data_IF_530170513939
#
_entry.id   IF_530170513939
#
_cell.length_a   1.000
_cell.length_b   1.000
_cell.length_c   1.000
_cell.angle_alpha   90.00
_cell.angle_beta   90.00
_cell.angle_gamma   90.00
#
_symmetry.space_group_name_H-M   'P 1'
#
loop_
_entity.id
_entity.type
_entity.pdbx_description
1 polymer ?
#
# COMPACT_ATOMS: atom_id res chain seq x y z
N UNK A 1 -4.30 -92.63 -40.02
CA UNK A 1 -4.22 -90.75 -39.80
C UNK A 1 -4.39 -90.23 -37.95
N UNK A 2 -3.20 -90.19 -37.16
CA UNK A 2 -3.44 -89.53 -35.75
C UNK A 2 -4.53 -88.16 -35.76
N UNK A 3 -5.49 -88.23 -34.72
CA UNK A 3 -5.94 -87.25 -34.73
C UNK A 3 -5.34 -86.36 -34.01
N UNK A 4 -5.27 -85.12 -34.71
CA UNK A 4 -4.66 -83.64 -34.20
C UNK A 4 -5.92 -83.89 -32.97
N UNK A 5 -5.54 -83.55 -31.37
CA UNK A 5 -6.38 -83.12 -30.37
C UNK A 5 -5.65 -81.77 -29.95
N UNK A 6 -4.76 -81.43 -30.25
CA UNK A 6 -4.15 -79.78 -29.81
C UNK A 6 -4.38 -78.57 -30.46
N UNK A 7 -4.97 -78.80 -31.67
CA UNK A 7 -5.43 -77.56 -32.38
C UNK A 7 -6.54 -76.81 -31.43
N UNK A 8 -7.63 -77.35 -31.04
CA UNK A 8 -8.56 -76.38 -30.11
C UNK A 8 -8.02 -75.70 -29.18
N UNK A 9 -7.11 -76.52 -28.47
CA UNK A 9 -6.70 -75.38 -26.93
C UNK A 9 -5.18 -74.95 -27.80
N UNK A 10 -4.33 -75.00 -28.48
CA UNK A 10 -4.10 -73.37 -29.09
C UNK A 10 -4.37 -72.34 -29.58
N UNK A 11 -5.87 -72.42 -30.44
CA UNK A 11 -6.35 -71.66 -30.93
C UNK A 11 -7.06 -70.75 -29.57
N UNK A 12 -8.08 -71.44 -29.17
CA UNK A 12 -8.07 -70.60 -27.50
C UNK A 12 -7.23 -70.13 -26.28
N UNK A 13 -6.05 -70.91 -26.35
CA UNK A 13 -4.58 -69.83 -25.81
C UNK A 13 -4.59 -68.60 -26.65
N UNK A 14 -4.37 -68.99 -28.03
CA UNK A 14 -4.10 -67.33 -29.01
C UNK A 14 -5.28 -66.53 -28.12
N UNK A 15 -6.68 -66.91 -28.72
CA UNK A 15 -7.95 -65.90 -28.40
C UNK A 15 -7.55 -65.93 -26.44
N UNK A 16 -7.60 -66.34 -25.63
CA UNK A 16 -7.44 -65.61 -24.42
C UNK A 16 -6.01 -64.81 -24.34
N UNK A 17 -4.59 -64.71 -25.09
CA UNK A 17 -3.95 -63.79 -24.81
C UNK A 17 -3.92 -62.59 -25.78
N UNK A 18 -4.83 -63.04 -26.61
CA UNK A 18 -5.56 -61.44 -27.20
C UNK A 18 -6.47 -60.85 -26.51
N UNK A 19 -7.22 -61.57 -25.80
CA UNK A 19 -8.42 -60.71 -24.95
C UNK A 19 -7.61 -60.24 -23.63
N UNK A 20 -6.82 -60.62 -23.21
CA UNK A 20 -5.99 -60.10 -21.79
C UNK A 20 -5.49 -59.11 -22.47
N UNK A 21 -4.52 -58.99 -24.01
CA UNK A 21 -3.74 -57.86 -24.02
C UNK A 21 -4.75 -56.97 -24.10
N UNK A 22 -5.89 -56.36 -24.75
CA UNK A 22 -6.95 -55.80 -24.39
C UNK A 22 -7.60 -55.18 -23.11
N UNK A 23 -7.68 -56.55 -22.35
CA UNK A 23 -8.07 -55.38 -20.99
C UNK A 23 -6.88 -55.25 -20.60
N UNK A 24 -5.70 -55.07 -20.50
CA UNK A 24 -4.71 -54.42 -19.80
C UNK A 24 -4.44 -53.35 -20.88
N UNK A 25 -4.80 -52.82 -22.16
CA UNK A 25 -4.72 -51.81 -22.59
C UNK A 25 -5.47 -51.01 -21.64
N UNK A 26 -6.85 -51.27 -21.90
CA UNK A 26 -7.94 -50.48 -21.44
C UNK A 26 -7.29 -50.41 -19.53
N UNK A 27 -7.27 -51.50 -18.93
CA UNK A 27 -6.56 -51.04 -17.60
C UNK A 27 -5.23 -49.45 -17.72
N UNK A 28 -4.46 -50.40 -18.49
CA UNK A 28 -3.41 -49.12 -18.46
C UNK A 28 -3.82 -47.63 -18.91
N UNK A 29 -5.29 -47.55 -20.11
CA UNK A 29 -5.84 -46.23 -20.45
C UNK A 29 -6.44 -45.43 -19.13
N UNK A 30 -7.48 -46.28 -18.40
CA UNK A 30 -7.85 -45.94 -17.19
C UNK A 30 -6.83 -45.52 -16.23
N UNK A 31 -5.64 -46.28 -15.82
CA UNK A 31 -4.71 -45.62 -15.17
C UNK A 31 -4.19 -44.93 -15.19
N UNK A 32 -3.43 -44.08 -16.36
CA UNK A 32 -2.82 -42.90 -17.05
C UNK A 32 -4.18 -42.14 -16.80
N UNK A 33 -5.52 -42.11 -16.82
CA UNK A 33 -6.08 -41.34 -16.52
C UNK A 33 -6.42 -40.88 -15.08
N UNK A 34 -5.96 -41.89 -14.42
CA UNK A 34 -6.20 -41.44 -13.05
C UNK A 34 -4.75 -40.51 -12.88
N UNK A 35 -3.67 -41.24 -13.42
CA UNK A 35 -2.27 -40.21 -12.86
C UNK A 35 -2.26 -38.62 -13.07
N UNK A 36 -3.26 -38.56 -14.70
CA UNK A 36 -3.17 -37.16 -14.59
C UNK A 36 -4.31 -36.84 -13.49
N UNK A 37 -5.08 -37.43 -13.18
CA UNK A 37 -5.97 -36.62 -12.04
C UNK A 37 -5.01 -36.55 -10.63
N UNK A 38 -4.25 -37.84 -10.60
CA UNK A 38 -3.53 -37.62 -9.22
C UNK A 38 -2.33 -36.48 -9.73
N UNK A 39 -1.66 -36.48 -10.58
CA UNK A 39 -0.66 -35.08 -10.93
C UNK A 39 -1.24 -33.70 -10.66
N UNK A 40 -2.88 -33.67 -10.94
CA UNK A 40 -3.37 -32.07 -10.93
C UNK A 40 -3.87 -31.89 -9.34
N UNK A 41 -4.19 -32.99 -8.46
CA UNK A 41 -4.20 -32.32 -7.22
C UNK A 41 -2.82 -32.47 -6.73
N UNK A 42 -1.38 -33.61 -7.07
CA UNK A 42 -0.51 -32.96 -6.22
C UNK A 42 0.27 -31.66 -6.34
N UNK A 43 0.27 -31.36 -7.90
CA UNK A 43 0.27 -29.62 -8.17
C UNK A 43 -0.32 -28.81 -8.04
N UNK A 44 -1.65 -28.40 -7.71
CA UNK A 44 -2.66 -27.84 -7.08
C UNK A 44 -2.51 -27.58 -5.20
N UNK A 45 -1.99 -29.26 -4.69
CA UNK A 45 -1.48 -29.07 -3.12
C UNK A 45 0.19 -28.36 -2.75
N UNK A 46 1.28 -29.21 -3.90
CA UNK A 46 2.18 -28.32 -3.75
C UNK A 46 2.51 -26.57 -3.67
N UNK A 47 1.39 -26.63 -5.23
CA UNK A 47 1.48 -24.75 -5.39
C UNK A 47 1.29 -23.88 -4.08
N UNK A 48 -0.42 -24.72 -3.59
CA UNK A 48 -0.81 -24.15 -2.15
C UNK A 48 0.19 -24.30 -1.40
N UNK A 49 0.74 -24.90 -1.04
CA UNK A 49 1.57 -25.54 0.01
C UNK A 49 3.03 -24.59 0.36
N UNK A 50 3.66 -24.15 -1.35
CA UNK A 50 4.43 -23.16 -1.26
C UNK A 50 3.81 -21.71 -0.57
N UNK A 51 3.08 -21.52 -1.25
CA UNK A 51 2.08 -20.13 -0.88
C UNK A 51 1.81 -19.98 0.53
N UNK A 52 1.34 -21.05 1.79
CA UNK A 52 1.27 -21.10 2.44
C UNK A 52 2.28 -21.00 3.57
N UNK A 53 3.32 -20.78 2.80
CA UNK A 53 4.83 -20.77 3.62
C UNK A 53 5.26 -18.90 3.52
N UNK A 54 4.40 -18.02 3.40
CA UNK A 54 4.23 -16.72 3.50
C UNK A 54 5.08 -16.07 4.64
N UNK A 55 5.34 -15.20 4.34
CA UNK A 55 6.26 -14.08 5.30
C UNK A 55 5.11 -13.79 6.72
N UNK A 56 5.42 -14.37 7.71
CA UNK A 56 4.75 -13.97 9.09
C UNK A 56 4.94 -12.70 9.78
N UNK A 57 5.88 -12.16 9.55
CA UNK A 57 6.22 -10.64 9.78
C UNK A 57 5.37 -9.51 9.04
N UNK A 58 5.19 -10.23 7.55
CA UNK A 58 4.15 -9.12 6.68
C UNK A 58 2.61 -9.50 7.33
N UNK A 59 2.70 -10.91 7.68
CA UNK A 59 1.40 -11.35 8.00
C UNK A 59 0.63 -10.58 9.57
N UNK A 60 1.67 -11.21 10.50
CA UNK A 60 1.64 -10.40 11.61
C UNK A 60 1.37 -8.99 12.03
N UNK A 61 1.80 -8.11 11.35
CA UNK A 61 1.97 -6.36 11.57
C UNK A 61 0.98 -5.62 10.21
N UNK A 62 1.10 -6.35 9.33
CA UNK A 62 0.19 -5.59 8.06
C UNK A 62 -0.92 -6.49 7.74
N UNK A 63 -0.92 -7.83 7.76
CA UNK A 63 -1.92 -8.71 7.25
C UNK A 63 -2.00 -8.83 5.71
N UNK A 64 -0.88 -8.47 5.53
CA UNK A 64 -0.30 -8.81 3.93
C UNK A 64 0.36 -10.11 3.91
N UNK A 65 0.15 -10.83 2.58
CA UNK A 65 0.48 -11.82 2.17
C UNK A 65 1.20 -11.87 1.18
N UNK A 66 2.81 -12.24 1.15
CA UNK A 66 3.96 -12.67 0.48
C UNK A 66 5.24 -13.75 0.76
N UNK A 67 5.24 -14.44 -0.20
CA UNK A 67 5.79 -15.66 -0.39
C UNK A 67 7.48 -14.77 -0.59
N UNK A 68 8.25 -15.12 0.34
CA UNK A 68 9.91 -14.45 0.37
C UNK A 68 10.57 -15.66 -0.37
N UNK A 69 10.71 -15.01 -1.98
CA UNK A 69 11.30 -15.84 -2.77
C UNK A 69 13.05 -16.50 -2.47
N UNK A 70 13.63 -15.27 -1.49
CA UNK A 70 14.81 -15.56 -1.06
C UNK A 70 15.69 -17.32 -0.24
N UNK A 71 14.13 -17.12 0.26
CA UNK A 71 13.68 -18.12 1.38
C UNK A 71 15.04 -17.89 2.44
N UNK A 72 15.84 -18.47 3.54
CA UNK A 72 16.44 -18.00 4.57
C UNK A 72 18.30 -18.25 4.21
N UNK A 73 18.37 -17.79 2.60
CA UNK A 73 19.92 -17.51 2.34
C UNK A 73 20.45 -16.25 2.37
N UNK A 74 19.47 -15.32 1.93
CA UNK A 74 19.64 -13.71 1.97
C UNK A 74 19.33 -13.38 0.45
N UNK A 75 19.58 -13.94 -0.54
CA UNK A 75 19.56 -14.04 -1.94
C UNK A 75 18.19 -14.46 -2.39
N UNK A 76 17.46 -13.72 -3.19
CA UNK A 76 16.89 -14.11 -3.96
C UNK A 76 16.96 -15.14 -5.45
N UNK A 77 16.44 -16.07 -5.80
CA UNK A 77 16.32 -16.80 -6.52
C UNK A 77 15.17 -17.91 -6.47
N UNK A 78 15.12 -17.82 -7.93
CA UNK A 78 13.38 -18.96 -8.32
C UNK A 78 13.81 -19.96 -8.01
N UNK A 79 15.22 -20.84 -8.02
CA UNK A 79 15.77 -21.77 -7.87
C UNK A 79 15.10 -22.56 -6.46
N UNK A 80 15.21 -21.36 -5.37
CA UNK A 80 14.82 -21.76 -4.21
C UNK A 80 13.26 -22.13 -4.05
N UNK A 81 12.45 -21.77 -4.54
CA UNK A 81 11.24 -22.01 -4.64
C UNK A 81 10.86 -23.20 -5.26
N UNK A 82 11.47 -23.08 -6.64
CA UNK A 82 11.45 -24.37 -7.22
C UNK A 82 11.85 -25.85 -6.76
N UNK A 83 13.01 -25.64 -5.96
CA UNK A 83 13.29 -26.48 -5.15
C UNK A 83 12.54 -27.28 -3.78
N UNK A 84 11.71 -26.15 -3.05
CA UNK A 84 11.21 -26.03 -1.75
C UNK A 84 9.86 -26.96 -2.49
N UNK A 85 9.35 -26.45 -3.92
CA UNK A 85 8.46 -27.20 -4.29
C UNK A 85 8.60 -28.41 -4.87
N UNK A 86 10.07 -29.05 -5.13
CA UNK A 86 9.96 -30.39 -5.71
C UNK A 86 9.99 -31.02 -4.40
N UNK A 87 10.72 -30.72 -3.58
CA UNK A 87 10.11 -31.25 -1.66
C UNK A 87 9.45 -31.42 -1.31
N UNK A 88 8.31 -30.40 -1.85
CA UNK A 88 6.91 -30.87 -0.63
C UNK A 88 6.21 -31.67 -1.92
N UNK A 89 6.10 -32.12 -3.29
CA UNK A 89 5.64 -32.49 -3.97
C UNK A 89 6.30 -34.42 -3.49
N UNK A 90 7.32 -34.58 -3.36
CA UNK A 90 8.32 -36.07 -3.00
C UNK A 90 7.32 -36.13 -2.04
N UNK A 91 7.47 -35.55 -1.11
CA UNK A 91 6.18 -35.65 0.58
C UNK A 91 5.11 -35.88 0.32
N UNK A 92 4.33 -34.89 -1.02
CA UNK A 92 2.96 -36.06 -1.16
C UNK A 92 3.23 -36.90 -1.75
N UNK A 93 3.75 -37.43 -2.95
CA UNK A 93 3.38 -38.34 -3.58
C UNK A 93 3.92 -39.64 -3.00
N UNK A 94 4.66 -39.59 -1.75
CA UNK A 94 5.70 -40.64 -0.82
C UNK A 94 4.22 -41.20 -0.19
N UNK A 95 3.57 -42.46 -0.39
CA UNK A 95 3.15 -43.30 0.55
C UNK A 95 3.13 -42.58 2.10
N UNK A 96 2.50 -42.37 3.07
CA UNK A 96 2.69 -42.67 4.47
C UNK A 96 3.14 -44.00 4.83
N UNK A 97 4.12 -44.43 5.14
CA UNK A 97 4.50 -45.29 5.89
C UNK A 97 3.65 -45.99 6.69
N UNK A 98 2.30 -46.39 6.37
CA UNK A 98 1.76 -46.98 7.92
C UNK A 98 1.40 -48.62 6.94
N UNK A 99 2.58 -49.17 7.57
CA UNK A 99 3.05 -50.07 7.67
C UNK A 99 1.75 -51.07 8.03
N UNK A 100 1.55 -51.92 6.95
CA UNK A 100 1.07 -53.55 7.54
C UNK A 100 0.52 -54.64 6.21
N UNK A 101 0.10 -53.98 5.21
CA UNK A 101 -0.60 -54.27 4.11
C UNK A 101 0.69 -53.83 2.78
N UNK A 102 1.16 -54.80 1.80
CA UNK A 102 1.41 -54.80 0.85
C UNK A 102 0.90 -54.36 -0.30
N UNK A 103 0.20 -52.98 0.36
CA UNK A 103 -0.41 -51.88 -1.21
C UNK A 103 0.49 -51.76 -2.11
N UNK A 104 0.21 -52.29 -3.40
CA UNK A 104 0.93 -52.35 -4.46
C UNK A 104 0.27 -50.89 -4.71
N UNK A 105 1.31 -49.94 -5.04
CA UNK A 105 0.71 -48.48 -5.49
C UNK A 105 0.66 -48.65 -6.78
N UNK A 106 -0.43 -48.37 -7.25
CA UNK A 106 -1.12 -48.25 -8.61
C UNK A 106 -1.20 -46.97 -9.71
N UNK A 107 -0.39 -45.81 -8.81
CA UNK A 107 -0.46 -44.64 -9.58
C UNK A 107 1.31 -44.14 -8.88
N UNK A 108 2.13 -44.78 -9.22
CA UNK A 108 3.82 -44.56 -9.14
C UNK A 108 3.94 -43.15 -9.80
N UNK A 109 3.82 -42.12 -8.89
CA UNK A 109 3.57 -40.70 -9.88
C UNK A 109 5.23 -40.53 -9.35
N UNK A 110 6.25 -39.34 -10.08
CA UNK A 110 7.04 -38.59 -9.36
C UNK A 110 7.01 -37.40 -10.03
N UNK A 111 7.05 -36.46 -9.42
CA UNK A 111 7.21 -35.22 -9.92
C UNK A 111 9.35 -34.48 -10.69
N UNK A 112 9.83 -34.70 -11.84
CA UNK A 112 10.58 -34.83 -12.65
C UNK A 112 10.97 -33.23 -12.59
N UNK A 113 10.56 -32.38 -12.31
CA UNK A 113 10.67 -31.08 -12.76
C UNK A 113 9.57 -29.86 -12.25
N UNK A 114 9.63 -28.67 -11.82
CA UNK A 114 8.88 -27.77 -11.43
C UNK A 114 9.91 -26.36 -11.88
N UNK A 115 8.81 -25.54 -12.79
CA UNK A 115 9.81 -24.46 -13.19
C UNK A 115 8.69 -23.45 -13.39
N UNK A 116 9.26 -22.58 -12.02
CA UNK A 116 8.04 -21.01 -12.42
C UNK A 116 8.01 -20.20 -13.80
N UNK A 117 7.31 -20.51 -14.33
CA UNK A 117 7.02 -19.75 -15.44
C UNK A 117 6.48 -18.32 -15.47
N UNK A 118 6.06 -17.69 -14.75
CA UNK A 118 5.85 -16.11 -14.60
C UNK A 118 5.70 -15.72 -13.12
N UNK A 119 5.75 -14.74 -12.62
CA UNK A 119 5.79 -14.74 -11.23
C UNK A 119 5.92 -12.71 -10.80
N UNK A 120 4.91 -12.57 -9.51
CA UNK A 120 4.74 -10.84 -9.42
C UNK A 120 5.74 -10.67 -8.68
N UNK A 121 6.18 -9.71 -8.21
CA UNK A 121 7.13 -9.12 -7.02
C UNK A 121 6.54 -8.00 -6.19
N UNK A 122 6.47 -7.83 -4.89
CA UNK A 122 5.60 -6.85 -4.48
C UNK A 122 5.80 -5.44 -4.75
N UNK A 123 6.86 -5.24 -5.34
CA UNK A 123 7.62 -3.79 -5.82
C UNK A 123 6.80 -3.65 -7.24
N UNK A 124 6.58 -4.54 -8.21
CA UNK A 124 5.86 -4.47 -9.51
C UNK A 124 4.72 -4.14 -9.85
N UNK A 125 5.01 -3.60 -11.21
CA UNK A 125 3.79 -2.55 -11.37
C UNK A 125 3.40 -1.35 -10.18
N UNK A 126 4.26 -0.63 -9.47
CA UNK A 126 4.10 0.45 -8.53
C UNK A 126 3.63 -0.02 -7.70
N UNK A 127 3.84 -0.99 -7.26
CA UNK A 127 3.00 -1.81 -5.65
C UNK A 127 1.55 -1.99 -5.74
N UNK A 128 1.54 -2.58 -7.13
CA UNK A 128 -0.26 -2.84 -7.36
C UNK A 128 -0.46 -4.17 -6.14
N UNK A 129 -0.16 -5.73 -6.20
CA UNK A 129 0.02 -6.16 -5.19
C UNK A 129 -0.21 -5.49 -3.67
N UNK A 130 0.64 -5.32 -3.56
CA UNK A 130 0.18 -4.33 -1.90
C UNK A 130 -1.03 -3.69 -2.20
N UNK A 131 -1.32 -2.75 -3.02
CA UNK A 131 -2.37 -1.83 -2.75
C UNK A 131 -3.76 -2.76 -2.95
N UNK A 132 -3.84 -3.93 -4.01
CA UNK A 132 -4.85 -4.32 -4.10
C UNK A 132 -5.33 -5.68 -2.71
N UNK A 133 -3.68 -5.76 -2.31
CA UNK A 133 -4.19 -6.54 -0.90
C UNK A 133 -4.80 -5.78 0.50
N UNK A 134 -3.95 -4.61 0.30
CA UNK A 134 -4.44 -3.16 1.11
C UNK A 134 -6.09 -2.94 0.82
N UNK A 135 -6.12 -2.72 0.03
CA UNK A 135 -7.80 -2.36 -0.31
C UNK A 135 -8.55 -3.70 -0.35
N UNK A 136 -8.52 -4.55 -0.26
CA UNK A 136 -9.26 -5.80 -0.19
C UNK A 136 -9.26 -6.04 1.62
N UNK A 137 -8.28 -5.59 2.34
CA UNK A 137 -8.36 -5.37 3.74
C UNK A 137 -9.47 -4.85 4.06
N UNK A 138 -9.35 -3.43 3.91
CA UNK A 138 -10.02 -2.21 4.07
C UNK A 138 -11.56 -2.27 3.73
N UNK A 139 -11.68 -3.19 2.10
CA UNK A 139 -12.96 -3.26 1.86
C UNK A 139 -13.85 -3.97 2.66
N UNK A 140 -13.75 -4.71 3.26
CA UNK A 140 -14.50 -5.46 4.89
C UNK A 140 -14.22 -4.60 5.81
N UNK A 141 -13.60 -3.52 6.16
CA UNK A 141 -14.42 -2.69 7.27
C UNK A 141 -14.46 -1.49 6.92
N UNK A 142 -14.89 -1.14 5.80
CA UNK A 142 -15.34 0.20 5.58
C UNK A 142 -16.59 0.15 4.44
N UNK A 143 -18.08 0.79 4.81
CA UNK A 143 -18.94 0.35 3.88
C UNK A 143 -19.04 1.64 3.13
N UNK A 144 -19.63 1.61 1.95
CA UNK A 144 -19.60 2.73 0.37
C UNK A 144 -20.19 3.83 0.63
N UNK A 145 -21.04 3.82 2.04
CA UNK A 145 -21.19 5.19 2.08
C UNK A 145 -20.14 6.10 3.19
N UNK A 146 -19.23 5.44 3.55
CA UNK A 146 -18.32 6.09 4.61
C UNK A 146 -17.27 6.38 3.53
N UNK A 147 -17.33 5.45 2.17
CA UNK A 147 -16.18 5.39 1.45
C UNK A 147 -16.44 6.87 0.01
N UNK A 148 -17.52 7.27 0.51
CA UNK A 148 -17.76 8.70 -0.88
C UNK A 148 -17.71 9.56 -0.12
N UNK A 149 -18.16 9.89 1.20
CA UNK A 149 -18.00 10.88 2.53
C UNK A 149 -16.77 11.26 2.68
N UNK A 150 -15.36 9.87 2.65
CA UNK A 150 -13.75 10.15 2.88
C UNK A 150 -13.16 10.53 1.20
N UNK A 151 -14.37 10.11 -0.02
CA UNK A 151 -13.95 10.80 -1.03
C UNK A 151 -14.17 12.22 -1.50
N UNK A 152 -15.53 12.55 -0.96
CA UNK A 152 -15.84 14.18 -0.67
C UNK A 152 -14.63 14.88 -0.11
N UNK A 153 -13.98 14.37 1.15
CA UNK A 153 -13.37 14.81 2.02
C UNK A 153 -11.60 15.41 1.09
N UNK A 154 -11.46 14.11 0.72
CA UNK A 154 -10.02 13.89 0.33
C UNK A 154 -10.03 14.53 -1.16
N UNK A 155 -11.18 14.75 -2.04
CA UNK A 155 -11.04 15.86 -2.86
C UNK A 155 -11.52 17.60 -2.48
N UNK A 156 -12.02 17.53 -1.07
CA UNK A 156 -11.94 18.79 -0.72
C UNK A 156 -13.59 18.95 -1.33
N UNK A 157 -14.45 18.60 -1.39
CA UNK A 157 -15.55 19.13 -2.38
C UNK A 157 -16.52 19.08 -1.09
N UNK A 158 -16.35 18.64 0.28
CA UNK A 158 -16.83 19.16 1.43
C UNK A 158 -17.75 20.05 1.07
N UNK A 159 -19.17 20.06 1.34
CA UNK A 159 -20.04 21.24 1.54
C UNK A 159 -20.09 21.20 2.85
N UNK A 160 -19.77 22.23 2.84
CA UNK A 160 -19.62 23.22 4.73
C UNK A 160 -21.52 22.82 4.57
N UNK A 161 -22.46 22.68 4.92
CA UNK A 161 -23.55 23.34 5.61
C UNK A 161 -24.33 24.18 6.14
N UNK A 162 -23.49 24.91 6.74
CA UNK A 162 -23.57 26.36 7.66
C UNK A 162 -22.89 27.87 6.59
N UNK A 163 -22.74 27.74 5.17
CA UNK A 163 -22.50 29.05 4.39
C UNK A 163 -23.95 29.50 4.41
N UNK A 164 -24.91 30.27 5.45
CA UNK A 164 -25.73 31.03 5.52
C UNK A 164 -25.30 32.31 5.34
N UNK A 165 -25.11 32.98 4.34
CA UNK A 165 -25.15 34.17 4.11
C UNK A 165 -26.07 35.29 4.66
N UNK A 166 -25.63 35.69 6.43
CA UNK A 166 -26.11 36.92 6.36
C UNK A 166 -25.44 38.16 6.28
N UNK A 167 -26.37 38.56 5.40
CA UNK A 167 -26.06 40.38 5.18
C UNK A 167 -26.82 40.92 6.11
N UNK A 168 -25.68 41.60 7.03
CA UNK A 168 -25.62 42.85 7.63
C UNK A 168 -25.26 43.72 6.96
N UNK A 169 -25.59 44.73 6.23
CA UNK A 169 -25.15 46.04 6.00
C UNK A 169 -25.74 47.02 7.61
N UNK A 170 -25.07 47.06 8.14
CA UNK A 170 -24.86 48.02 9.86
C UNK A 170 -23.82 48.51 9.14
N UNK A 171 -24.00 50.20 9.17
CA UNK A 171 -23.61 51.41 9.07
C UNK A 171 -21.96 50.97 10.67
N UNK A 172 -21.02 50.84 9.90
CA UNK A 172 -19.84 51.17 11.09
C UNK A 172 -18.44 52.16 10.29
N UNK A 173 -18.31 53.07 11.70
CA UNK A 173 -17.27 54.21 11.62
C UNK A 173 -15.69 53.22 11.46
N UNK A 174 -15.20 54.14 10.43
CA UNK A 174 -13.57 53.39 10.28
C UNK A 174 -13.32 53.55 11.58
N UNK A 175 -12.78 52.80 12.53
CA UNK A 175 -11.58 52.42 13.56
C UNK A 175 -10.58 53.40 12.70
N UNK A 176 -10.44 54.50 13.92
CA UNK A 176 -8.90 55.07 13.88
C UNK A 176 -7.76 53.33 14.66
N UNK A 177 -7.14 53.66 13.43
CA UNK A 177 -6.65 52.00 13.55
C UNK A 177 -4.88 52.34 13.88
N UNK A 178 -4.46 52.23 15.25
CA UNK A 178 -3.48 52.03 15.89
C UNK A 178 -2.39 50.96 15.66
N UNK A 179 -1.98 50.84 14.23
CA UNK A 179 -0.82 49.78 14.37
C UNK A 179 0.29 49.79 15.73
N UNK A 180 0.13 48.70 16.45
CA UNK A 180 1.33 48.96 17.51
C UNK A 180 2.68 48.34 17.29
N UNK A 181 2.81 47.37 15.72
CA UNK A 181 3.65 46.80 14.97
C UNK A 181 3.39 47.10 13.47
N UNK A 182 4.58 46.76 12.59
CA UNK A 182 4.49 46.86 11.44
C UNK A 182 4.13 44.86 11.10
N UNK A 183 3.34 45.10 10.67
CA UNK A 183 2.49 43.02 10.56
C UNK A 183 3.78 42.42 9.27
N UNK A 184 4.37 43.28 8.38
CA UNK A 184 4.52 43.11 7.32
C UNK A 184 6.30 42.62 7.78
N UNK A 185 6.97 42.92 8.76
CA UNK A 185 7.94 43.01 9.52
C UNK A 185 7.74 42.25 10.75
N UNK A 186 6.68 42.34 11.23
CA UNK A 186 6.46 40.78 12.03
C UNK A 186 6.59 39.89 11.67
N UNK A 187 6.24 39.59 10.93
CA UNK A 187 5.58 38.29 9.40
C UNK A 187 7.28 37.91 9.05
N UNK A 188 8.36 38.73 8.81
CA UNK A 188 9.79 38.45 8.55
C UNK A 188 10.34 37.60 9.62
N UNK A 189 10.34 38.42 10.42
CA UNK A 189 11.10 38.34 11.99
C UNK A 189 10.22 36.62 12.31
N UNK A 190 9.19 36.31 12.35
CA UNK A 190 8.34 35.13 12.50
C UNK A 190 9.01 34.01 11.16
N UNK A 191 9.07 34.36 10.24
CA UNK A 191 10.22 33.27 9.09
C UNK A 191 11.18 32.68 9.82
N UNK A 192 11.78 33.98 10.20
CA UNK A 192 13.08 33.64 10.51
C UNK A 192 13.51 32.61 11.82
N UNK A 193 12.29 32.96 12.51
CA UNK A 193 12.67 31.19 14.20
C UNK A 193 12.70 29.89 13.32
N UNK A 194 12.13 30.13 12.08
CA UNK A 194 12.13 27.97 11.88
C UNK A 194 10.73 28.32 12.10
N UNK A 195 9.93 27.18 11.48
CA UNK A 195 8.41 27.08 10.89
C UNK A 195 7.89 26.00 12.43
N UNK A 196 8.97 24.78 12.33
CA UNK A 196 8.55 24.13 13.44
C UNK A 196 8.65 24.83 15.28
N UNK A 197 9.29 25.82 15.38
CA UNK A 197 9.61 26.74 16.85
C UNK A 197 8.42 28.02 16.78
N UNK A 198 7.53 27.83 15.43
CA UNK A 198 6.17 28.50 15.39
C UNK A 198 5.30 27.65 15.99
N UNK A 199 5.32 26.74 15.30
CA UNK A 199 3.72 26.33 15.30
C UNK A 199 3.58 24.98 16.90
N UNK A 200 5.24 24.61 16.80
CA UNK A 200 5.37 23.88 18.78
C UNK A 200 6.26 24.50 19.50
N UNK A 201 5.47 25.19 20.01
CA UNK A 201 6.70 26.12 20.96
C UNK A 201 6.32 25.49 22.47
N UNK A 202 7.80 24.63 22.69
CA UNK A 202 7.80 23.86 23.97
C UNK A 202 7.37 22.76 23.84
N UNK A 203 7.18 22.16 23.11
CA UNK A 203 6.37 20.99 22.73
C UNK A 203 8.32 20.16 21.93
N UNK A 204 8.15 18.76 22.28
CA UNK A 204 9.51 17.71 21.83
C UNK A 204 9.01 17.75 20.44
N UNK A 205 10.05 17.27 19.68
CA UNK A 205 9.99 16.65 18.42
C UNK A 205 10.84 15.26 18.35
N UNK A 206 9.95 14.48 18.09
CA UNK A 206 10.64 12.90 17.66
C UNK A 206 12.47 13.32 17.13
N UNK A 207 13.01 12.61 17.16
CA UNK A 207 14.33 12.63 16.90
C UNK A 207 15.02 11.40 16.19
N UNK A 208 14.02 10.62 16.22
CA UNK A 208 14.51 9.28 15.40
C UNK A 208 14.75 9.65 13.92
N UNK A 209 15.61 8.55 13.47
CA UNK A 209 16.01 8.50 11.72
C UNK A 209 16.37 7.21 11.47
N UNK A 210 16.17 7.01 10.23
CA UNK A 210 16.56 5.83 9.61
C UNK A 210 17.36 5.99 8.33
N UNK A 211 17.94 5.05 8.30
CA UNK A 211 19.69 4.81 6.84
C UNK A 211 18.47 5.02 5.92
N UNK A 212 18.76 5.64 4.62
CA UNK A 212 17.74 5.42 3.43
C UNK A 212 18.94 4.63 2.63
N UNK A 213 20.04 4.76 2.55
CA UNK A 213 21.21 4.37 1.72
C UNK A 213 20.78 2.76 0.61
N UNK A 214 20.17 2.02 1.22
CA UNK A 214 20.06 0.63 0.79
C UNK A 214 17.96 0.21 0.87
N UNK A 215 17.36 1.42 0.92
CA UNK A 215 15.70 1.07 0.78
C UNK A 215 15.71 0.88 -0.73
N UNK A 216 14.09 0.33 -0.78
CA UNK A 216 13.70 -0.09 -1.86
C UNK A 216 13.71 0.85 -3.03
N UNK A 217 13.40 2.20 -2.60
CA UNK A 217 13.18 3.49 -3.22
C UNK A 217 14.65 4.05 -3.77
N UNK A 218 15.72 3.78 -3.41
CA UNK A 218 17.36 4.16 -3.46
C UNK A 218 17.94 3.02 -4.12
N UNK A 219 17.35 1.49 -4.19
CA UNK A 219 18.56 0.60 -5.42
C UNK A 219 17.51 0.42 -6.62
N UNK A 220 19.03 -0.86 -7.27
CA UNK A 220 18.04 -1.32 -8.62
C UNK A 220 17.30 -2.41 -8.04
N UNK A 221 15.84 -2.09 -8.67
CA UNK A 221 14.26 -3.74 -8.55
C UNK A 221 14.57 -4.56 -8.84
N UNK A 222 14.83 -5.66 -8.54
CA UNK A 222 14.63 -7.03 -8.84
C UNK A 222 12.88 -7.08 -9.56
N UNK A 223 12.52 -7.55 -10.77
CA UNK A 223 11.63 -7.52 -11.34
C UNK A 223 10.77 -8.78 -11.61
N UNK A 224 9.77 -9.22 -11.76
CA UNK A 224 9.22 -10.06 -12.04
C UNK A 224 8.88 -10.46 -13.40
N UNK A 225 8.20 -11.05 -14.49
CA UNK A 225 8.08 -11.37 -15.64
C UNK A 225 6.38 -11.54 -15.62
N UNK A 226 5.18 -11.30 -14.84
CA UNK A 226 3.74 -11.10 -14.94
C UNK A 226 3.56 -10.06 -15.55
N UNK A 227 2.80 -10.47 -16.16
CA UNK A 227 1.88 -8.68 -17.26
C UNK A 227 0.82 -8.58 -16.64
N UNK A 228 1.04 -7.11 -15.60
CA UNK A 228 -0.23 -6.05 -14.84
C UNK A 228 -0.30 -5.09 -15.48
N UNK A 229 -1.48 -4.54 -15.47
CA UNK A 229 -1.82 -3.16 -15.83
C UNK A 229 -1.15 -2.46 -14.52
N UNK A 230 -1.12 -1.30 -14.45
CA UNK A 230 -0.40 -0.39 -13.54
C UNK A 230 -1.50 0.18 -13.38
N UNK A 231 -2.48 0.65 -13.41
CA UNK A 231 -3.73 1.20 -13.39
C UNK A 231 -4.61 1.12 -12.10
N UNK A 232 -4.75 1.94 -11.03
CA UNK A 232 -5.18 1.41 -10.08
C UNK A 232 -6.44 2.54 -9.90
N UNK A 233 -7.87 1.96 -9.36
CA UNK A 233 -9.17 2.60 -9.50
C UNK A 233 -9.04 3.96 -8.08
N UNK A 234 -9.52 4.70 -8.42
CA UNK A 234 -9.42 5.51 -7.46
C UNK A 234 -9.84 5.08 -5.98
N UNK A 235 -11.17 3.71 -5.97
CA UNK A 235 -12.03 3.18 -4.77
C UNK A 235 -10.23 2.61 -3.99
N UNK A 236 -9.74 1.86 -5.04
CA UNK A 236 -8.45 1.10 -4.64
C UNK A 236 -7.40 1.92 -3.59
N UNK A 237 -7.12 3.19 -4.52
CA UNK A 237 -6.48 4.25 -3.95
C UNK A 237 -7.17 4.68 -2.41
N UNK A 238 -7.96 5.24 -2.22
CA UNK A 238 -8.52 5.52 -1.34
C UNK A 238 -8.66 4.58 -0.06
N UNK A 239 -9.09 3.17 -0.26
CA UNK A 239 -8.86 2.16 0.38
C UNK A 239 -8.03 1.99 1.08
N UNK A 240 -6.32 2.05 -0.10
CA UNK A 240 -5.14 1.71 0.19
C UNK A 240 -5.01 3.01 0.87
N UNK A 241 -5.11 3.81 0.77
CA UNK A 241 -4.52 5.13 2.10
C UNK A 241 -5.43 4.69 3.47
N UNK A 242 -6.48 4.35 3.71
CA UNK A 242 -7.07 4.20 4.53
C UNK A 242 -6.37 2.99 5.52
N UNK A 243 -5.74 2.24 4.68
CA UNK A 243 -5.21 0.75 5.29
C UNK A 243 -3.60 1.51 5.77
N UNK A 244 -2.87 2.55 5.17
CA UNK A 244 -2.43 3.46 5.47
C UNK A 244 -2.20 3.94 7.00
N UNK A 245 -3.37 5.09 7.18
CA UNK A 245 -3.98 5.51 7.94
C UNK A 245 -4.08 4.53 9.40
N UNK A 246 -4.45 3.52 9.14
CA UNK A 246 -4.37 2.42 10.21
C UNK A 246 -3.55 1.60 10.69
N UNK A 247 -2.16 1.32 9.95
CA UNK A 247 -1.28 0.36 10.01
C UNK A 247 -0.19 1.49 10.23
N UNK A 248 -0.26 2.68 9.76
CA UNK A 248 1.37 3.28 10.02
C UNK A 248 1.25 4.70 11.13
N UNK A 249 2.32 4.89 11.84
CA UNK A 249 1.94 5.67 12.64
C UNK A 249 1.86 7.33 12.63
N UNK A 250 1.67 8.22 13.13
CA UNK A 250 1.94 9.67 12.87
C UNK A 250 2.03 10.65 14.10
N UNK A 251 1.90 12.02 13.73
CA UNK A 251 2.69 12.25 14.88
C UNK A 251 1.37 12.55 15.92
N UNK A 252 0.38 12.59 15.83
CA UNK A 252 -0.92 12.49 16.87
C UNK A 252 -0.79 10.95 17.50
N UNK A 253 -1.23 10.03 16.59
CA UNK A 253 -0.63 8.77 17.29
C UNK A 253 0.84 7.24 16.81
N UNK A 254 1.87 7.92 17.76
CA UNK A 254 2.62 6.69 17.55
C UNK A 254 2.95 6.27 18.55
N UNK A 255 3.62 4.55 17.62
CA UNK A 255 4.06 3.60 17.68
C UNK A 255 5.41 2.95 18.75
N UNK A 256 5.54 2.66 19.77
CA UNK A 256 7.07 2.05 20.57
C UNK A 256 8.03 0.97 19.76
N UNK A 257 7.01 0.58 18.52
CA UNK A 257 7.91 -0.57 18.13
C UNK A 257 8.23 -0.09 16.64
N UNK A 258 8.22 1.00 16.47
CA UNK A 258 8.64 1.92 14.92
C UNK A 258 9.83 2.50 14.96
N UNK A 259 10.70 2.54 13.28
CA UNK A 259 11.90 3.14 13.44
C UNK A 259 11.84 4.24 13.32
N UNK A 260 10.37 5.09 13.31
CA UNK A 260 9.88 6.17 12.66
C UNK A 260 9.11 6.22 13.52
N UNK A 261 8.54 7.48 14.62
CA UNK A 261 7.24 7.89 15.42
C UNK A 261 6.73 8.65 13.88
N UNK A 262 6.59 9.36 12.87
CA UNK A 262 6.18 9.90 12.05
C UNK A 262 6.26 9.28 10.74
N UNK A 263 5.73 8.29 10.58
CA UNK A 263 5.42 6.98 9.45
C UNK A 263 4.52 7.98 8.10
N UNK A 264 3.33 8.39 8.52
CA UNK A 264 2.54 9.05 7.66
C UNK A 264 3.63 10.35 6.63
N UNK A 265 4.10 10.75 7.74
CA UNK A 265 5.06 12.27 7.54
C UNK A 265 6.10 11.68 6.83
N UNK A 266 6.58 11.02 6.95
CA UNK A 266 7.66 10.29 6.25
C UNK A 266 6.81 10.23 4.69
N UNK A 267 6.08 9.21 4.59
CA UNK A 267 5.05 8.91 3.10
C UNK A 267 4.52 10.04 2.36
N UNK A 268 4.69 11.13 2.77
CA UNK A 268 4.69 12.49 2.43
C UNK A 268 6.00 13.14 2.31
N UNK A 269 6.87 13.60 3.38
CA UNK A 269 8.05 13.99 2.99
C UNK A 269 9.31 13.16 2.35
N UNK A 270 9.59 12.18 2.78
CA UNK A 270 10.45 10.88 2.07
C UNK A 270 11.78 11.53 2.98
N UNK A 271 12.00 11.76 4.02
CA UNK A 271 13.20 12.22 4.79
C UNK A 271 13.83 11.12 5.67
N UNK A 272 15.18 11.67 5.67
CA UNK A 272 15.86 10.98 6.53
C UNK A 272 15.01 10.65 8.43
N UNK A 273 14.53 12.15 8.83
CA UNK A 273 14.39 12.27 10.74
C UNK A 273 13.18 12.68 10.40
N UNK A 274 12.35 12.05 11.42
CA UNK A 274 11.25 12.59 12.34
C UNK A 274 10.96 13.79 12.07
N UNK A 275 11.92 14.91 12.47
CA UNK A 275 12.10 16.22 12.48
C UNK A 275 11.93 17.02 10.74
N UNK A 276 12.70 16.68 10.14
CA UNK A 276 12.58 16.87 8.59
C UNK A 276 10.97 16.57 7.88
N UNK A 277 10.23 15.56 7.76
CA UNK A 277 9.18 14.96 8.00
C UNK A 277 8.27 15.61 8.52
N UNK A 278 7.85 15.95 9.47
CA UNK A 278 7.50 16.62 10.05
C UNK A 278 7.11 18.02 9.55
N UNK A 279 8.11 18.77 9.45
CA UNK A 279 8.52 20.25 9.05
C UNK A 279 7.85 20.00 7.51
N UNK A 280 8.22 19.02 6.83
CA UNK A 280 7.80 19.15 5.57
C UNK A 280 6.09 18.74 5.41
N UNK A 281 5.18 18.57 6.23
CA UNK A 281 4.28 18.14 6.68
C UNK A 281 3.56 19.70 7.10
N UNK A 282 3.93 20.19 7.84
CA UNK A 282 3.80 21.81 8.31
C UNK A 282 3.68 22.55 7.51
N UNK A 283 4.93 22.14 6.36
CA UNK A 283 4.41 23.70 5.61
C UNK A 283 3.74 23.18 4.38
N UNK A 284 3.26 22.12 4.86
CA UNK A 284 2.01 21.95 3.05
C UNK A 284 1.03 22.34 4.24
N UNK A 285 0.75 22.37 5.24
CA UNK A 285 -0.19 22.57 5.92
C UNK A 285 -0.37 24.23 5.67
N UNK A 286 0.77 24.81 6.09
CA UNK A 286 0.69 26.10 6.09
C UNK A 286 0.18 26.50 4.51
N UNK A 287 0.86 26.00 3.65
CA UNK A 287 0.26 26.75 2.49
C UNK A 287 -1.23 26.29 2.00
N UNK A 288 -2.07 25.09 2.28
CA UNK A 288 -2.70 25.01 1.80
C UNK A 288 -3.84 25.56 3.19
N UNK A 289 -3.57 26.02 4.08
CA UNK A 289 -4.25 27.01 5.07
C UNK A 289 -4.09 28.34 4.57
N UNK A 290 -2.95 28.91 4.35
CA UNK A 290 -2.48 30.06 3.39
C UNK A 290 -3.64 30.42 2.59
N UNK A 291 -3.58 29.86 1.72
CA UNK A 291 -4.43 29.84 0.65
C UNK A 291 -5.93 29.94 0.66
N UNK A 292 -6.44 29.66 2.03
CA UNK A 292 -7.52 29.33 2.34
C UNK A 292 -8.01 30.69 2.72
N UNK A 293 -7.23 31.07 3.92
CA UNK A 293 -6.96 32.29 4.61
C UNK A 293 -6.88 33.32 4.06
N UNK A 294 -6.22 33.42 2.56
CA UNK A 294 -6.18 34.58 1.75
C UNK A 294 -7.39 34.61 1.11
N UNK A 295 -7.96 33.54 0.71
CA UNK A 295 -9.42 33.50 -0.26
C UNK A 295 -10.24 34.14 0.91
N UNK A 296 -10.44 33.95 1.63
CA UNK A 296 -11.28 34.20 2.79
C UNK A 296 -11.39 35.90 3.26
N UNK A 297 -10.24 36.66 3.46
CA UNK A 297 -9.79 37.61 3.39
C UNK A 297 -10.21 38.63 2.43
N UNK A 298 -9.99 38.16 1.23
CA UNK A 298 -10.10 38.76 0.53
C UNK A 298 -11.55 39.23 0.11
N UNK A 299 -12.86 37.97 0.58
CA UNK A 299 -14.04 38.12 0.64
C UNK A 299 -14.41 38.55 1.50
N UNK A 300 -13.79 38.59 2.90
CA UNK A 300 -14.53 39.86 3.83
C UNK A 300 -14.70 41.09 4.22
N UNK A 301 -15.76 41.90 4.21
CA UNK A 301 -15.71 43.33 3.67
C UNK A 301 -15.37 43.86 5.33
N UNK A 302 -15.15 43.30 6.38
CA UNK A 302 -14.29 44.29 7.35
C UNK A 302 -13.41 44.08 7.91
N UNK A 303 -12.86 42.95 7.43
CA UNK A 303 -11.15 42.90 7.53
C UNK A 303 -10.74 43.49 6.36
N UNK A 304 -11.39 43.47 5.31
CA UNK A 304 -10.91 44.86 3.71
C UNK A 304 -10.63 45.93 4.19
N UNK A 305 -12.05 45.90 5.01
CA UNK A 305 -11.66 47.78 5.41
C UNK A 305 -10.20 48.14 6.34
N UNK A 306 -10.20 46.84 7.41
CA UNK A 306 -8.80 47.05 8.07
C UNK A 306 -7.97 47.19 7.97
N UNK A 307 -7.53 45.96 6.72
CA UNK A 307 -6.65 46.07 5.84
C UNK A 307 -6.31 47.40 4.82
N UNK A 308 -7.13 48.17 4.44
CA UNK A 308 -7.32 49.26 3.80
C UNK A 308 -6.22 50.24 4.75
N UNK A 309 -6.82 50.47 5.77
CA UNK A 309 -6.52 51.28 6.66
C UNK A 309 -5.64 51.01 6.88
N UNK A 310 -4.85 49.77 7.48
CA UNK A 310 -3.74 49.80 7.75
C UNK A 310 -2.86 49.54 6.36
N UNK A 311 -2.95 49.70 5.58
CA UNK A 311 -2.18 49.84 4.14
C UNK A 311 -1.88 51.39 3.63
N UNK A 312 -3.02 52.05 4.01
CA UNK A 312 -2.77 53.53 3.68
C UNK A 312 -1.92 54.25 4.83
N UNK A 313 -1.98 53.81 6.59
CA UNK A 313 -1.24 53.96 6.96
C UNK A 313 0.59 53.93 7.01
N UNK A 314 0.76 53.05 6.43
CA UNK A 314 1.99 52.32 5.97
C UNK A 314 2.79 52.95 5.01
N UNK A 315 1.39 53.24 3.76
CA UNK A 315 2.14 53.76 2.77
C UNK A 315 2.54 55.51 2.95
N UNK A 316 1.97 55.92 3.87
CA UNK A 316 1.70 57.54 4.18
C UNK A 316 2.82 57.80 5.45
N UNK A 317 3.46 56.79 5.97
CA UNK A 317 4.44 57.12 6.82
C UNK A 317 5.42 56.58 5.90
N UNK A 318 5.77 55.68 4.72
CA UNK A 318 6.54 55.73 4.02
C UNK A 318 6.89 57.09 2.83
N UNK A 319 5.72 57.53 3.24
CA UNK A 319 5.59 58.81 1.61
C UNK A 319 5.59 58.23 0.46
N UNK A 320 4.82 57.18 0.20
CA UNK A 320 4.65 55.99 -0.77
C UNK A 320 3.24 55.89 -1.08
N UNK A 321 2.38 56.60 -1.57
CA UNK A 321 0.92 56.90 -1.65
C UNK A 321 0.92 55.79 -2.87
N UNK A 322 1.23 56.15 -3.47
CA UNK A 322 1.37 55.28 -4.98
C UNK A 322 1.16 53.59 -4.52
N UNK A 323 2.16 53.16 -3.40
CA UNK A 323 2.24 51.89 -2.91
C UNK A 323 1.38 51.48 -2.47
N UNK A 324 0.04 51.80 -2.21
CA UNK A 324 -1.23 51.68 -1.20
C UNK A 324 -1.58 49.91 -1.86
N UNK A 325 -2.06 49.97 -3.17
CA UNK A 325 -2.48 48.36 -3.38
C UNK A 325 -1.47 47.14 -3.36
N UNK A 326 -0.22 47.66 -3.22
CA UNK A 326 1.01 46.68 -2.85
C UNK A 326 0.78 45.90 -1.56
N UNK A 327 1.02 47.15 -1.09
CA UNK A 327 0.81 47.35 0.65
C UNK A 327 -0.30 46.26 1.22
N UNK A 328 -1.45 46.41 0.47
CA UNK A 328 -2.63 46.31 0.99
C UNK A 328 -2.64 44.42 0.90
N UNK A 329 -1.94 44.02 -0.15
CA UNK A 329 -1.94 42.60 -1.20
C UNK A 329 -0.82 42.06 0.20
N UNK A 330 0.21 42.85 0.50
CA UNK A 330 1.42 42.45 1.56
C UNK A 330 0.61 41.83 3.18
N UNK A 331 0.03 42.79 3.07
CA UNK A 331 -1.49 42.70 4.47
C UNK A 331 -1.88 41.46 4.15
N UNK A 332 -2.74 41.61 3.47
CA UNK A 332 -3.30 39.93 3.44
C UNK A 332 -2.59 38.99 3.26
N UNK A 333 -1.51 38.67 2.89
CA UNK A 333 -0.44 37.56 2.88
C UNK A 333 -0.16 37.82 4.22
N UNK A 334 0.40 38.88 5.06
CA UNK A 334 1.20 38.65 6.16
C UNK A 334 0.46 38.37 7.34
N UNK A 335 -1.33 38.82 7.28
CA UNK A 335 -2.21 38.03 7.74
C UNK A 335 -2.77 36.53 7.84
N UNK A 336 -2.67 36.08 6.48
CA UNK A 336 -3.45 35.17 6.16
C UNK A 336 -1.70 34.13 6.71
N UNK A 337 -0.96 34.48 6.72
CA UNK A 337 0.25 33.76 7.34
C UNK A 337 0.47 33.33 8.45
N UNK A 338 0.18 34.09 9.41
CA UNK A 338 0.00 34.39 10.86
C UNK A 338 -1.07 33.77 11.14
N UNK A 339 -2.38 33.62 10.58
CA UNK A 339 -3.32 32.91 10.68
C UNK A 339 -3.29 31.45 10.37
N UNK A 340 -2.59 31.07 9.43
CA UNK A 340 -2.42 29.72 9.19
C UNK A 340 -1.04 29.45 10.08
N UNK A 341 -0.16 30.17 10.85
CA UNK A 341 0.44 29.36 12.08
C UNK A 341 -0.64 29.00 13.30
N UNK A 342 -1.14 30.05 13.54
CA UNK A 342 -2.41 29.28 14.69
C UNK A 342 -2.75 28.17 13.96
N UNK A 343 -3.59 28.29 12.89
CA UNK A 343 -4.05 27.12 12.32
C UNK A 343 -3.75 25.69 12.71
N UNK A 344 -1.95 25.91 12.22
CA UNK A 344 -1.60 24.51 12.39
C UNK A 344 -1.19 24.25 13.42
N UNK A 345 -0.65 25.24 14.67
CA UNK A 345 -0.66 25.23 16.17
C UNK A 345 -2.11 24.20 16.62
N UNK A 346 -3.09 24.60 16.23
CA UNK A 346 -4.19 24.49 16.82
C UNK A 346 -4.29 22.78 16.40
N UNK A 347 -4.12 22.12 14.54
CA UNK A 347 -4.55 21.13 14.18
C UNK A 347 -2.84 20.26 15.13
N UNK A 348 -1.93 20.74 15.60
CA UNK A 348 -0.31 19.65 16.32
C UNK A 348 -1.04 19.92 17.76
N UNK A 349 -1.94 20.36 18.65
CA UNK A 349 -2.55 20.30 19.58
C UNK A 349 -4.04 19.95 19.54
N UNK A 350 -4.09 18.78 18.76
CA UNK A 350 -5.63 17.73 18.55
C UNK A 350 -6.78 18.19 18.07
N UNK A 351 -6.53 19.83 18.36
CA UNK A 351 -7.72 20.68 17.80
C UNK A 351 -8.19 21.09 16.14
N UNK A 352 -9.85 21.18 16.08
CA UNK A 352 -10.16 21.41 14.48
C UNK A 352 -9.95 22.57 14.04
N UNK A 353 -9.53 22.26 12.74
CA UNK A 353 -10.20 23.82 11.45
C UNK A 353 -10.56 23.48 10.37
N UNK A 354 -11.37 24.29 9.90
CA UNK A 354 -12.49 24.35 8.79
C UNK A 354 -11.68 24.52 7.63
N UNK A 355 -12.16 24.08 6.74
CA UNK A 355 -11.39 24.19 5.60
C UNK A 355 -11.64 25.44 5.01
N UNK A 356 -12.79 26.03 5.42
CA UNK A 356 -12.96 27.26 5.22
C UNK A 356 -13.41 27.90 6.16
N UNK A 357 -13.17 29.20 6.64
CA UNK A 357 -13.24 29.84 7.78
C UNK A 357 -14.59 30.85 8.09
N UNK A 358 -15.15 30.80 8.91
CA UNK A 358 -16.42 31.41 9.38
C UNK A 358 -15.21 33.09 10.09
N UNK A 359 -16.41 34.18 10.68
CA UNK A 359 -15.75 35.03 11.20
C UNK A 359 -15.56 34.25 12.62
N UNK A 360 -16.12 33.83 13.15
CA UNK A 360 -15.76 33.24 14.78
C UNK A 360 -14.95 32.34 14.80
N UNK A 361 -14.14 31.75 14.04
CA UNK A 361 -13.12 30.88 13.35
C UNK A 361 -11.69 31.43 13.26
N UNK A 362 -11.91 33.32 13.71
CA UNK A 362 -10.73 33.73 13.26
C UNK A 362 -9.98 33.93 14.33
N UNK A 363 -8.65 33.68 14.62
CA UNK A 363 -8.01 33.67 16.03
C UNK A 363 -6.35 34.87 16.13
N UNK A 364 -6.54 35.50 15.19
CA UNK A 364 -5.28 36.33 15.02
C UNK A 364 -5.70 37.50 14.68
N UNK A 365 -4.94 38.96 15.06
CA UNK A 365 -5.03 40.09 15.02
C UNK A 365 -4.69 40.73 14.22
N UNK A 366 -4.54 41.66 13.02
CA UNK A 366 -3.48 42.03 12.34
C UNK A 366 -2.54 43.07 12.93
N UNK A 367 -3.42 44.10 13.96
CA UNK A 367 -2.58 45.29 15.02
C UNK A 367 -1.65 44.54 15.64
N UNK A 368 -1.62 42.87 16.11
CA UNK A 368 -1.25 42.64 17.37
C UNK A 368 -0.34 40.86 16.67
N UNK A 369 0.04 40.90 15.58
CA UNK A 369 0.31 39.45 14.78
C UNK A 369 1.12 38.71 15.80
N UNK A 370 1.74 39.31 16.72
CA UNK A 370 2.80 38.42 17.58
C UNK A 370 2.40 38.23 18.88
N UNK A 371 0.99 39.05 19.48
CA UNK A 371 0.10 38.12 20.56
C UNK A 371 -0.17 37.16 20.46
N UNK A 372 -0.03 35.93 21.56
CA UNK A 372 -1.38 35.08 21.12
C UNK A 372 -2.51 35.60 22.03
N UNK A 373 -3.11 35.30 21.07
CA UNK A 373 -4.67 35.45 21.64
C UNK A 373 -4.73 34.09 22.47
N UNK A 374 -5.20 34.32 23.81
CA UNK A 374 -5.58 32.91 24.31
C UNK A 374 -6.48 31.60 23.35
N UNK A 375 -5.93 30.92 23.31
CA UNK A 375 -6.45 30.06 22.55
C UNK A 375 -7.97 29.30 22.91
N UNK A 376 -8.93 29.44 21.94
CA UNK A 376 -10.19 29.35 22.34
C UNK A 376 -10.30 27.62 21.50
N UNK A 377 -10.34 26.73 22.77
CA UNK A 377 -11.00 25.11 22.22
C UNK A 377 -11.56 25.61 20.64
N UNK A 378 -11.34 24.73 19.66
CA UNK A 378 -12.15 25.01 18.50
C UNK A 378 -12.01 23.22 17.98
N UNK A 379 -13.74 22.65 18.20
CA UNK A 379 -14.08 21.81 18.13
C UNK A 379 -14.88 21.40 16.72
N UNK A 380 -14.98 22.45 16.16
CA UNK A 380 -15.71 22.18 14.33
C UNK A 380 -14.29 22.11 13.82
N UNK A 381 -14.79 21.47 12.35
CA UNK A 381 -13.73 21.47 11.18
C UNK A 381 -13.35 19.89 11.11
N UNK A 382 -11.98 19.84 10.44
CA UNK A 382 -11.37 19.09 9.97
C UNK A 382 -10.01 18.64 11.42
N UNK A 383 -9.72 17.67 11.75
CA UNK A 383 -8.41 17.08 12.40
C UNK A 383 -6.98 16.83 11.60
N UNK A 384 -6.27 17.19 12.49
CA UNK A 384 -4.71 16.49 11.85
C UNK A 384 -4.35 15.01 11.27
N UNK A 385 -5.29 14.09 11.03
CA UNK A 385 -5.54 13.51 10.40
C UNK A 385 -6.57 13.51 9.14
N UNK A 386 -7.22 14.51 9.19
CA UNK A 386 -7.96 14.14 8.05
C UNK A 386 -7.30 15.33 6.97
N UNK A 387 -6.69 16.41 7.40
CA UNK A 387 -5.40 17.02 6.38
C UNK A 387 -4.70 16.15 6.31
N UNK A 388 -4.34 15.34 6.89
CA UNK A 388 -2.84 14.35 6.53
C UNK A 388 -3.74 13.19 5.54
N UNK A 389 -4.88 12.76 5.15
CA UNK A 389 -5.33 12.03 4.17
C UNK A 389 -5.93 13.02 2.96
N UNK A 390 -6.49 14.50 3.08
CA UNK A 390 -6.33 15.37 1.84
C UNK A 390 -4.50 15.52 1.53
N UNK A 391 -3.55 15.93 2.14
CA UNK A 391 -2.12 15.55 1.82
C UNK A 391 -1.83 14.36 1.06
N UNK A 392 -2.32 12.72 1.41
CA UNK A 392 -1.95 12.30 1.09
C UNK A 392 -2.85 11.80 -0.55
N UNK A 393 -3.79 11.89 -0.94
CA UNK A 393 -4.44 12.16 -1.81
C UNK A 393 -4.06 12.97 -2.54
N UNK A 394 -3.33 13.86 -2.48
CA UNK A 394 -2.27 15.00 -3.50
C UNK A 394 -1.07 14.19 -3.56
N UNK A 395 -0.49 13.89 -3.09
CA UNK A 395 0.48 12.93 -3.27
C UNK A 395 0.64 12.52 -4.34
N UNK A 396 1.91 11.97 -4.88
CA UNK A 396 1.92 11.34 -5.96
C UNK A 396 1.70 9.82 -5.46
N UNK A 397 0.82 8.82 -6.28
CA UNK A 397 0.71 7.84 -5.70
C UNK A 397 1.69 6.70 -5.61
N UNK A 398 2.24 6.59 -6.94
CA UNK A 398 3.53 5.79 -7.13
C UNK A 398 4.54 6.27 -6.06
N UNK A 399 4.75 7.36 -5.52
CA UNK A 399 5.84 7.91 -4.33
C UNK A 399 5.27 7.04 -3.32
N UNK A 400 4.24 7.47 -2.42
CA UNK A 400 3.93 7.00 -1.71
C UNK A 400 3.42 5.38 -1.03
N UNK A 401 3.14 4.96 -2.23
CA UNK A 401 3.18 3.20 -2.29
C UNK A 401 4.67 2.67 -2.40
N UNK A 402 6.08 3.60 -2.89
CA UNK A 402 6.69 2.84 -2.81
C UNK A 402 7.73 2.96 -1.13
N UNK A 403 7.49 4.41 -0.51
CA UNK A 403 7.42 5.11 0.65
C UNK A 403 7.43 3.89 1.60
N UNK A 404 5.87 3.29 1.51
CA UNK A 404 5.31 2.73 2.03
C UNK A 404 5.84 1.15 2.51
N UNK A 405 6.07 0.66 0.95
CA UNK A 405 7.40 -0.34 1.06
C UNK A 405 8.59 0.10 2.16
N UNK A 406 9.10 0.40 1.56
CA UNK A 406 10.93 1.75 2.59
C UNK A 406 10.59 1.53 3.96
N UNK A 407 9.27 1.46 4.46
CA UNK A 407 8.91 1.62 6.00
C UNK A 407 8.65 0.08 6.09
N UNK A 408 8.00 -0.32 5.61
CA UNK A 408 7.60 -1.92 5.91
C UNK A 408 8.94 -2.48 5.86
N UNK A 409 9.95 -2.55 4.72
CA UNK A 409 11.59 -3.15 4.75
C UNK A 409 12.57 -2.26 6.25
N UNK A 410 12.15 -1.38 6.70
CA UNK A 410 13.07 -0.38 8.00
C UNK A 410 12.28 -1.25 9.06
N UNK A 411 11.18 -2.08 8.88
CA UNK A 411 10.62 -2.27 10.37
C UNK A 411 10.48 -3.60 10.56
N UNK A 412 10.95 -4.55 9.63
CA UNK A 412 10.54 -5.99 9.47
C UNK A 412 11.90 -6.76 9.14
N UNK A 413 12.78 -5.85 8.68
CA UNK A 413 13.82 -6.31 8.42
C UNK A 413 14.10 -7.35 6.50
N UNK A 414 13.08 -6.85 5.68
CA UNK A 414 13.03 -7.41 4.78
C UNK A 414 13.17 -7.25 3.73
N UNK A 415 12.93 -7.51 2.40
CA UNK A 415 13.23 -6.70 1.17
C UNK A 415 12.07 -7.13 0.09
N UNK A 416 10.89 -6.00 0.37
CA UNK A 416 10.23 -6.34 -0.95
C UNK A 416 9.90 -6.47 -2.33
N UNK A 417 11.03 -6.11 -2.76
CA UNK A 417 11.75 -6.50 -4.03
C UNK A 417 12.17 -7.70 -4.43
N UNK A 418 11.57 -8.84 -2.93
CA UNK A 418 11.79 -10.39 -3.03
C UNK A 418 10.43 -11.09 -2.97
N UNK A 419 9.77 -10.32 -2.39
CA UNK A 419 7.93 -11.02 -2.31
C UNK A 419 7.37 -11.19 -2.83
N UNK A 420 7.23 -12.65 -3.37
CA UNK A 420 6.05 -13.19 -4.41
C UNK A 420 4.66 -12.63 -4.17
N UNK A 421 3.70 -11.96 -4.72
CA UNK A 421 2.28 -12.19 -5.03
C UNK A 421 1.31 -13.25 -5.29
N UNK A 422 2.13 -13.64 -6.59
CA UNK A 422 1.25 -14.68 -7.31
C UNK A 422 2.85 -15.35 -8.67
N UNK A 423 2.03 -16.50 -8.95
CA UNK A 423 3.59 -17.39 -9.98
C UNK A 423 2.21 -18.81 -10.78
N UNK A 424 2.79 -18.16 -11.70
CA UNK A 424 2.10 -19.56 -12.63
C UNK A 424 3.74 -20.77 -12.75
N UNK A 425 3.23 -21.95 -12.15
CA UNK A 425 4.04 -22.50 -12.06
C UNK A 425 3.65 -24.36 -13.08
N UNK A 426 5.14 -24.86 -13.55
CA UNK A 426 4.75 -25.73 -15.00
C UNK A 426 5.16 -26.91 -14.08
N UNK A 427 4.61 -28.25 -13.72
CA UNK A 427 4.88 -29.17 -13.07
C UNK A 427 5.02 -30.50 -13.79
N UNK A 428 6.03 -30.94 -14.14
CA UNK A 428 6.46 -32.02 -14.82
C UNK A 428 6.40 -33.37 -14.46
N UNK A 429 5.78 -34.16 -14.62
CA UNK A 429 5.59 -35.35 -13.74
C UNK A 429 5.78 -36.39 -15.32
N UNK A 430 6.58 -38.08 -14.06
CA UNK A 430 6.77 -38.71 -15.05
C UNK A 430 6.19 -40.18 -14.16
N UNK A 431 6.06 -41.20 -14.72
CA UNK A 431 4.97 -42.25 -14.29
C UNK A 431 5.97 -43.73 -15.10
N UNK A 432 5.88 -44.88 -14.54
CA UNK A 432 6.30 -46.16 -15.18
C UNK A 432 4.90 -46.41 -15.81
N UNK A 433 4.62 -47.12 -17.14
CA UNK A 433 4.22 -48.35 -17.24
C UNK A 433 3.72 -49.37 -16.60
N UNK A 434 3.00 -49.60 -16.30
CA UNK A 434 2.57 -50.72 -14.94
C UNK A 434 1.62 -52.30 -16.03
N UNK A 435 1.06 -51.77 -16.29
CA UNK A 435 0.14 -53.05 -17.17
C UNK A 435 0.52 -53.64 -18.55
N UNK A 436 1.36 -52.30 -19.37
CA UNK A 436 1.67 -52.88 -20.52
C UNK A 436 3.11 -53.57 -20.16
N UNK A 437 4.02 -53.30 -19.52
CA UNK A 437 5.07 -54.54 -18.56
C UNK A 437 4.50 -56.21 -19.18
N UNK A 438 3.23 -56.26 -19.24
CA UNK A 438 3.26 -57.94 -18.60
C UNK A 438 2.88 -58.20 -20.83
N UNK A 439 3.19 -57.47 -21.46
CA UNK A 439 2.74 -57.69 -23.08
C UNK A 439 4.09 -57.37 -23.88
N UNK A 440 4.55 -57.18 -23.04
CA UNK A 440 6.01 -56.84 -23.35
C UNK A 440 7.27 -57.68 -24.03
N UNK A 441 7.07 -58.37 -25.60
CA UNK A 441 7.99 -59.21 -25.88
C UNK A 441 9.31 -58.97 -26.32
N UNK A 442 10.12 -59.00 -25.13
CA UNK A 442 11.99 -58.54 -25.77
C UNK A 442 12.69 -57.34 -24.50
N UNK A 443 13.67 -57.52 -24.85
CA UNK A 443 14.30 -56.13 -23.86
C UNK A 443 14.73 -55.21 -24.10
N UNK A 444 13.42 -54.35 -23.92
CA UNK A 444 13.27 -52.85 -23.92
C UNK A 444 12.74 -52.37 -22.49
N UNK A 445 13.54 -51.20 -21.94
CA UNK A 445 13.35 -50.96 -20.78
C UNK A 445 11.34 -50.17 -20.87
N UNK A 446 10.88 -50.44 -19.98
CA UNK A 446 9.36 -49.70 -19.35
C UNK A 446 9.69 -48.81 -20.54
N UNK A 447 8.25 -48.19 -20.86
CA UNK A 447 7.86 -46.87 -21.40
C UNK A 447 7.43 -46.30 -20.08
N UNK A 448 7.92 -44.74 -20.38
CA UNK A 448 7.49 -44.12 -19.40
C UNK A 448 6.30 -42.85 -19.87
N UNK A 449 5.81 -42.53 -19.15
CA UNK A 449 4.57 -41.48 -19.30
C UNK A 449 5.16 -40.18 -18.75
N UNK A 450 5.56 -39.08 -19.72
CA UNK A 450 5.50 -37.51 -19.21
C UNK A 450 4.85 -37.08 -19.75
N UNK A 451 3.90 -36.06 -18.80
CA UNK A 451 2.77 -35.15 -19.06
C UNK A 451 3.41 -33.81 -18.01
N UNK A 452 2.57 -33.04 -18.47
CA UNK A 452 2.70 -31.63 -17.53
C UNK A 452 1.38 -30.61 -17.28
N UNK A 453 1.17 -30.29 -16.00
CA UNK A 453 0.25 -29.70 -15.77
C UNK A 453 0.87 -28.18 -15.48
N UNK A 454 -0.39 -27.28 -15.32
CA UNK A 454 0.03 -25.64 -14.90
C UNK A 454 -0.86 -25.17 -13.83
N UNK A 455 -0.53 -24.40 -12.97
CA UNK A 455 -1.24 -23.63 -12.22
C UNK A 455 -0.67 -22.57 -11.34
N UNK A 456 -1.61 -21.80 -11.55
CA UNK A 456 -1.33 -20.62 -11.05
C UNK A 456 -2.11 -20.34 -9.62
N UNK A 457 -1.56 -19.55 -9.02
CA UNK A 457 -1.51 -19.58 -7.39
C UNK A 457 -1.30 -17.97 -6.97
N UNK A 458 -1.84 -17.16 -6.61
CA UNK A 458 -2.09 -16.36 -6.02
C UNK A 458 -2.33 -15.84 -4.90
N UNK A 459 -2.53 -14.52 -3.55
CA UNK A 459 -2.66 -13.87 -2.67
C UNK A 459 -3.61 -13.54 -3.19
N UNK A 460 -4.35 -12.47 -4.21
CA UNK A 460 -5.58 -11.35 -4.68
C UNK A 460 -6.57 -12.23 -5.37
N UNK A 461 -6.58 -13.79 -5.24
CA UNK A 461 -7.84 -14.26 -5.64
C UNK A 461 -9.28 -14.37 -4.44
#
# INVERSE_FOLDING_TARGET
>A
MKRQRGSITVFVSMILILVISVIFVFLESARVSGLRAYAKMDAALTGNSVMAEYSRPLWENYKLLFLDGSYETEQFRIENIENRGLKLSDENLLNQENAAQIQTDLYPLRLNNLQIRSFELASDSAGRALKEQAAAIMKKEIGSDMLDKLYLLVTGKLKDENGTKEDNTAGISVPELELTENPIETVEKMRAKGILALVMPGQEVSSKSADLSELLSNRTLRKGNWDSDSGSDWKTRLLFQQYLMKYFSNFSECRKDRILDYEIEYLLGGKKSDRENLKVVVRRLILIREAANIAFLQTDPEKGKVIQAAATAIALAAAQPELIPVFKQSLVAAWAYAESISDVKLLLDEQKVSLIKTKEQWNTDISRLGAAKGEKKQDQGLSYEEYLQMLLWTAGEKKVTSRCMDLIELNENIKMDHMISQMECRYTYEAEELFSLLFTIGQKSPGKYSFWQTKKVSYQE
#
